data_IF_564002191902
#
_entry.id   IF_564002191902
#
_cell.length_a   1.000
_cell.length_b   1.000
_cell.length_c   1.000
_cell.angle_alpha   90.00
_cell.angle_beta   90.00
_cell.angle_gamma   90.00
#
_symmetry.space_group_name_H-M   'P 1'
#
loop_
_entity.id
_entity.type
_entity.pdbx_description
1 polymer ?
#
# COMPACT_ATOMS: atom_id res chain seq x y z
N UNK A 1 -14.48 12.48 13.99
CA UNK A 1 -14.06 11.42 12.78
C UNK A 1 -13.42 10.35 13.54
N UNK A 2 -13.08 9.34 13.03
CA UNK A 2 -12.73 7.80 13.82
C UNK A 2 -11.68 7.37 12.93
N UNK A 3 -10.46 7.11 13.23
CA UNK A 3 -9.25 6.66 12.94
C UNK A 3 -9.17 5.27 12.45
N UNK A 4 -9.16 4.81 11.20
CA UNK A 4 -9.57 3.53 10.44
C UNK A 4 -7.82 2.90 10.45
N UNK A 5 -6.89 2.20 11.09
CA UNK A 5 -6.11 1.19 10.52
C UNK A 5 -6.45 -0.04 9.09
N UNK A 6 -5.47 -0.20 8.44
CA UNK A 6 -5.56 -1.80 7.56
C UNK A 6 -5.50 -2.49 8.40
N UNK A 7 -6.32 -4.15 8.62
CA UNK A 7 -5.47 -5.31 8.77
C UNK A 7 -6.68 -6.30 8.50
N UNK A 8 -5.80 -7.44 7.82
CA UNK A 8 -6.72 -8.76 7.69
C UNK A 8 -6.67 -9.50 8.48
N UNK A 9 -7.39 -9.95 9.24
CA UNK A 9 -7.57 -11.19 9.87
C UNK A 9 -7.70 -12.22 9.68
N UNK A 10 -7.44 -12.80 8.15
CA UNK A 10 -7.54 -13.73 7.49
C UNK A 10 -5.95 -14.05 6.56
N UNK A 11 -6.22 -14.93 5.05
CA UNK A 11 -5.23 -15.41 4.62
C UNK A 11 -4.73 -14.12 3.90
N UNK A 12 -2.92 -13.84 3.64
CA UNK A 12 -2.29 -13.05 3.15
C UNK A 12 -2.69 -12.84 1.62
N UNK A 13 -2.57 -13.92 1.19
CA UNK A 13 -3.50 -13.60 -0.74
C UNK A 13 -4.64 -12.90 -0.80
N UNK A 14 -5.65 -12.61 0.25
CA UNK A 14 -6.44 -11.90 -0.02
C UNK A 14 -6.42 -10.47 0.72
N UNK A 15 -5.24 -9.59 0.71
CA UNK A 15 -4.40 -9.20 1.42
C UNK A 15 -5.16 -7.62 0.72
N UNK A 16 -4.91 -7.76 -1.14
CA UNK A 16 -5.37 -6.67 -2.11
C UNK A 16 -7.43 -6.61 -2.03
N UNK A 17 -7.63 -7.26 -1.52
CA UNK A 17 -9.32 -7.10 -1.43
C UNK A 17 -9.44 -6.14 -0.30
N UNK A 18 -9.32 -6.10 0.63
CA UNK A 18 -9.72 -5.38 1.85
C UNK A 18 -9.61 -3.79 1.44
N UNK A 19 -8.52 -3.28 0.96
CA UNK A 19 -8.86 -2.37 0.35
C UNK A 19 -10.39 -2.08 -0.33
N UNK A 20 -10.73 -2.55 -1.07
CA UNK A 20 -11.93 -2.67 -1.76
C UNK A 20 -13.30 -2.76 -1.02
N UNK A 21 -12.93 -3.75 0.58
CA UNK A 21 -13.87 -3.58 1.57
C UNK A 21 -13.94 -2.71 2.16
N UNK A 22 -12.95 -1.83 2.28
CA UNK A 22 -12.86 -0.41 2.98
C UNK A 22 -14.05 0.68 2.43
N UNK A 23 -13.22 0.56 1.07
CA UNK A 23 -14.03 1.67 0.02
C UNK A 23 -15.42 1.39 -0.29
N UNK A 24 -16.15 0.10 -0.20
CA UNK A 24 -17.37 -0.20 -0.12
C UNK A 24 -17.97 -0.52 1.42
N UNK A 25 -16.89 -0.10 2.40
CA UNK A 25 -17.41 0.47 3.81
C UNK A 25 -17.86 2.40 4.26
N UNK A 26 -17.62 2.69 3.38
CA UNK A 26 -17.78 4.23 3.10
C UNK A 26 -16.31 5.33 2.91
N UNK A 27 -15.33 3.88 2.95
CA UNK A 27 -13.89 5.43 2.99
C UNK A 27 -13.92 5.48 1.46
N UNK A 28 -13.23 6.68 1.07
CA UNK A 28 -12.58 7.31 0.20
C UNK A 28 -11.71 6.51 -0.13
N UNK A 29 -10.97 6.34 -2.22
CA UNK A 29 -9.63 6.10 -2.14
C UNK A 29 -8.55 6.26 -1.42
N UNK A 30 -8.26 7.49 -1.04
CA UNK A 30 -7.33 7.93 -0.73
C UNK A 30 -7.32 7.43 1.22
N UNK A 31 -8.44 7.43 1.65
CA UNK A 31 -8.77 7.15 2.94
C UNK A 31 -8.31 5.58 3.15
N UNK A 32 -8.75 4.61 2.38
CA UNK A 32 -7.96 3.35 2.54
C UNK A 32 -6.69 3.52 2.52
N UNK A 33 -6.03 4.01 1.17
CA UNK A 33 -4.44 4.17 1.30
C UNK A 33 -3.86 4.31 2.63
N UNK A 34 -4.55 5.52 3.25
CA UNK A 34 -3.83 6.19 4.45
C UNK A 34 -3.72 5.20 5.68
N UNK A 35 -5.45 4.31 5.08
CA UNK A 35 -5.58 2.94 6.22
C UNK A 35 -4.61 2.03 6.56
N UNK A 36 -3.68 1.67 5.41
CA UNK A 36 -2.41 1.26 5.02
C UNK A 36 -1.40 1.24 5.46
N UNK A 37 -0.89 2.88 5.00
CA UNK A 37 0.16 3.32 5.07
C UNK A 37 0.42 4.17 6.78
N UNK A 38 0.19 5.62 6.36
CA UNK A 38 0.89 6.53 7.49
C UNK A 38 -0.46 5.94 8.71
N UNK A 39 -1.76 5.51 8.91
CA UNK A 39 -2.33 5.09 9.78
C UNK A 39 -2.01 4.07 10.55
N UNK A 40 -1.47 3.25 9.66
CA UNK A 40 -1.29 1.70 10.45
C UNK A 40 0.31 1.89 10.94
N UNK A 41 1.29 2.77 10.13
CA UNK A 41 2.58 3.39 10.43
C UNK A 41 2.35 3.67 12.58
N UNK A 42 1.25 4.72 12.62
CA UNK A 42 1.03 5.59 13.43
C UNK A 42 0.34 4.51 14.74
N UNK A 43 -0.39 3.29 14.82
CA UNK A 43 -0.78 2.65 15.36
C UNK A 43 0.07 2.03 16.22
N UNK A 44 1.16 1.07 14.88
CA UNK A 44 2.29 0.64 15.28
C UNK A 44 3.39 1.15 16.41
N UNK A 45 3.61 3.03 15.87
CA UNK A 45 4.43 3.56 16.16
C UNK A 45 5.67 3.23 15.61
N UNK A 46 5.37 3.32 14.58
CA UNK A 46 6.60 2.97 13.47
C UNK A 46 6.67 4.57 12.71
N UNK A 47 5.67 5.25 12.62
CA UNK A 47 5.58 6.87 11.44
C UNK A 47 6.52 7.51 11.41
N UNK A 48 8.38 7.21 12.31
CA UNK A 48 9.51 7.61 12.17
C UNK A 48 10.40 7.37 11.35
N UNK A 49 9.86 6.14 10.95
CA UNK A 49 10.89 4.99 10.07
C UNK A 49 10.00 4.36 8.87
N UNK A 50 8.86 4.39 9.03
CA UNK A 50 7.65 3.76 7.64
C UNK A 50 6.50 4.67 7.59
N UNK A 51 5.31 4.37 6.53
CA UNK A 51 3.99 4.58 6.67
C UNK A 51 4.02 5.80 5.30
N UNK A 52 4.94 6.52 5.06
CA UNK A 52 4.89 7.44 3.67
C UNK A 52 6.36 7.82 3.35
N UNK A 53 6.20 8.32 2.07
CA UNK A 53 7.31 8.83 1.45
C UNK A 53 8.01 9.99 1.81
N UNK A 54 9.30 10.01 2.59
CA UNK A 54 9.62 11.48 3.10
C UNK A 54 11.25 11.07 3.39
N UNK A 55 12.00 12.30 3.26
CA UNK A 55 13.53 11.92 3.80
C UNK A 55 13.59 10.80 5.03
N UNK A 56 14.44 10.51 4.78
CA UNK A 56 14.89 9.76 6.49
C UNK A 56 14.55 9.02 7.02
N UNK A 57 13.54 8.13 6.20
CA UNK A 57 12.49 7.09 6.19
C UNK A 57 13.04 5.41 5.64
N UNK A 58 12.60 4.59 6.19
CA UNK A 58 13.17 3.12 5.03
C UNK A 58 12.48 3.12 3.58
N UNK A 59 13.08 3.34 2.47
CA UNK A 59 12.74 2.83 1.51
C UNK A 59 11.70 1.68 0.86
N UNK A 60 10.63 2.17 1.72
CA UNK A 60 9.56 0.70 1.72
C UNK A 60 8.39 1.41 0.25
N UNK A 61 8.63 1.13 -0.95
CA UNK A 61 8.01 1.50 -1.55
C UNK A 61 7.25 -0.12 -2.31
N UNK A 62 6.34 0.28 -2.88
CA UNK A 62 5.09 -0.26 -4.42
C UNK A 62 4.48 0.82 -5.72
N UNK A 63 4.80 -0.16 -6.34
CA UNK A 63 4.07 0.52 -7.75
C UNK A 63 2.58 -0.29 -7.69
N UNK A 64 2.25 0.06 -8.81
CA UNK A 64 0.64 -0.29 -8.92
C UNK A 64 0.32 -0.31 -10.47
N UNK A 65 -0.20 -1.47 -11.16
CA UNK A 65 -0.59 -0.72 -12.51
C UNK A 65 -1.74 -0.45 -12.63
N UNK A 66 -1.97 1.24 -13.06
CA UNK A 66 -3.15 1.71 -12.83
C UNK A 66 -2.98 2.77 -11.35
N UNK A 67 -4.02 3.87 -11.57
CA UNK A 67 -4.31 4.69 -10.71
C UNK A 67 -5.16 4.67 -9.39
N UNK A 68 -4.88 4.40 -8.16
CA UNK A 68 -5.69 3.60 -7.21
C UNK A 68 -6.49 4.76 -6.62
N UNK A 69 -6.25 6.16 -7.16
CA UNK A 69 -6.61 6.92 -6.52
C UNK A 69 -8.35 6.84 -7.21
N UNK A 70 -8.67 6.48 -8.35
CA UNK A 70 -9.31 6.36 -9.82
C UNK A 70 -10.26 5.24 -9.18
N UNK A 71 -9.37 4.00 -9.31
CA UNK A 71 -10.07 2.84 -8.84
C UNK A 71 -9.25 1.91 -7.91
N UNK A 72 -9.45 2.30 -6.67
CA UNK A 72 -8.65 1.60 -5.15
C UNK A 72 -8.35 -0.43 -5.85
N UNK A 73 -8.73 -1.07 -7.03
CA UNK A 73 -9.09 -2.17 -7.80
C UNK A 73 -7.60 -2.23 -8.22
N UNK A 74 -6.79 -1.25 -8.57
CA UNK A 74 -5.42 -1.27 -8.71
C UNK A 74 -4.45 -2.25 -8.00
N UNK A 75 -5.00 -2.01 -6.78
CA UNK A 75 -4.20 -2.10 -5.21
C UNK A 75 -3.87 -3.87 -5.69
N UNK A 76 -4.59 -4.87 -6.77
CA UNK A 76 -4.37 -6.00 -6.87
C UNK A 76 -3.49 -6.57 -7.36
N UNK A 77 -2.96 -5.34 -8.35
CA UNK A 77 -2.02 -5.28 -9.55
C UNK A 77 -0.55 -4.54 -9.24
N UNK A 78 -0.29 -4.88 -8.12
CA UNK A 78 1.70 -4.38 -7.62
C UNK A 78 2.48 -4.72 -8.76
N UNK A 79 3.25 -4.28 -9.21
CA UNK A 79 3.98 -4.49 -10.36
C UNK A 79 5.24 -4.22 -9.71
N UNK A 80 5.93 -3.71 -8.71
CA UNK A 80 6.97 -3.26 -8.01
C UNK A 80 7.22 -3.57 -6.59
N UNK A 81 7.88 -3.86 -5.81
CA UNK A 81 8.06 -3.46 -4.40
C UNK A 81 9.54 -3.93 -4.46
N UNK A 82 9.67 -2.33 -3.00
CA UNK A 82 11.35 -2.74 -2.68
C UNK A 82 10.78 -2.61 -0.93
N UNK A 83 11.73 -3.38 -0.34
CA UNK A 83 12.09 -3.15 0.85
C UNK A 83 13.32 -2.66 1.61
N UNK A 84 13.02 -1.83 2.43
CA UNK A 84 14.47 -1.05 2.73
C UNK A 84 15.73 -0.87 1.97
N UNK A 85 15.09 -0.58 0.69
CA UNK A 85 16.09 0.02 -0.25
C UNK A 85 16.47 -1.42 -1.38
N UNK A 86 15.96 -2.74 -1.17
CA UNK A 86 16.15 -3.49 -1.82
C UNK A 86 14.95 -3.63 -2.24
N UNK A 87 15.35 -3.81 -4.06
CA UNK A 87 14.17 -4.53 -4.63
C UNK A 87 14.21 -5.91 -4.71
N UNK A 88 12.49 -6.16 -4.68
CA UNK A 88 12.12 -7.73 -4.27
C UNK A 88 11.08 -8.36 -5.65
N UNK A 89 10.21 -7.26 -6.33
CA UNK A 89 9.37 -7.03 -7.56
C UNK A 89 10.03 -6.40 -8.22
N UNK A 90 10.22 -6.45 -9.47
CA UNK A 90 10.31 -5.26 -10.27
C UNK A 90 9.43 -6.02 -11.95
N UNK A 91 9.00 -5.17 -12.75
CA UNK A 91 8.62 -5.86 -14.39
C UNK A 91 9.83 -6.12 -14.72
N UNK A 92 10.03 -7.16 -15.40
CA UNK A 92 10.90 -7.57 -16.21
C UNK A 92 11.16 -6.88 -17.46
N UNK A 93 12.19 -6.05 -17.75
CA UNK A 93 12.73 -5.13 -18.36
C UNK A 93 12.15 -5.88 -20.17
N UNK A 94 11.87 -5.00 -20.98
CA UNK A 94 11.39 -6.01 -22.57
C UNK A 94 12.42 -6.48 -23.21
N UNK A 95 12.90 -7.61 -23.29
CA UNK A 95 13.98 -7.55 -24.09
C UNK A 95 14.94 -6.60 -24.56
N UNK A 96 15.98 -6.27 -23.92
CA UNK A 96 17.13 -5.26 -24.73
C UNK A 96 17.06 -5.83 -26.03
N UNK A 97 17.24 -5.25 -26.93
CA UNK A 97 17.50 -5.70 -28.62
C UNK A 97 19.55 -5.94 -28.17
#
# INVERSE_FOLDING_TARGET
HVRIAFGLDDDPDYLPREFTALVKGGLSSVEALQAATIRSAELLRLSTYVGSIEKGKFADIIAVSGDPLKDINAMQHVVFVMKSGEILLQPTPPDKP
#
